data_IF_197445543783
#
_entry.id   IF_197445543783
#
_cell.length_a   1.000
_cell.length_b   1.000
_cell.length_c   1.000
_cell.angle_alpha   90.00
_cell.angle_beta   90.00
_cell.angle_gamma   90.00
#
_symmetry.space_group_name_H-M   'P 1'
#
loop_
_entity.id
_entity.type
_entity.pdbx_description
1 polymer ?
#
# COMPACT_ATOMS: atom_id res chain seq x y z
N UNK A 1 6.44 14.81 16.73
CA UNK A 1 6.15 13.87 16.28
C UNK A 1 5.21 13.26 15.17
N UNK A 2 5.91 12.84 14.11
CA UNK A 2 4.94 12.48 12.80
C UNK A 2 3.64 11.44 13.07
N UNK A 3 2.90 12.06 12.50
CA UNK A 3 1.21 10.93 12.92
C UNK A 3 1.98 9.51 12.10
N UNK A 4 0.80 8.87 12.06
CA UNK A 4 0.88 7.47 11.53
C UNK A 4 0.44 7.58 10.36
N UNK A 5 1.24 7.19 9.01
CA UNK A 5 1.02 7.24 7.59
C UNK A 5 0.75 5.93 6.49
N UNK A 6 -0.28 5.99 5.55
CA UNK A 6 -0.32 4.86 4.90
C UNK A 6 1.37 4.38 4.90
N UNK A 7 1.03 2.88 4.80
CA UNK A 7 2.33 1.93 4.48
C UNK A 7 3.12 2.02 5.86
N UNK A 8 2.69 2.54 6.95
CA UNK A 8 3.67 2.12 8.32
C UNK A 8 3.03 0.71 8.77
N UNK A 9 3.82 0.22 9.35
CA UNK A 9 3.11 -0.74 10.18
C UNK A 9 3.31 -1.14 11.69
N UNK A 10 2.32 -1.49 12.01
CA UNK A 10 2.27 -1.35 13.66
C UNK A 10 2.23 -3.07 14.18
N UNK A 11 2.92 -3.73 15.10
CA UNK A 11 3.21 -4.38 15.77
C UNK A 11 1.84 -3.73 16.94
N UNK A 12 1.11 -4.57 17.27
CA UNK A 12 0.34 -4.90 18.51
C UNK A 12 0.86 -5.26 19.86
N UNK A 13 -0.06 -5.49 20.96
CA UNK A 13 0.67 -6.08 21.82
C UNK A 13 1.32 -7.33 22.24
N UNK A 14 2.48 -7.59 23.11
CA UNK A 14 3.05 -9.03 22.79
C UNK A 14 2.21 -9.99 23.00
N UNK A 15 1.42 -10.61 23.69
CA UNK A 15 0.13 -11.17 24.01
C UNK A 15 -0.08 -12.09 22.55
N UNK A 16 -0.36 -11.00 21.86
CA UNK A 16 -0.64 -11.39 19.78
C UNK A 16 -0.02 -11.22 18.58
N UNK A 17 0.65 -10.21 18.68
CA UNK A 17 1.77 -9.85 18.40
C UNK A 17 1.58 -9.79 16.51
N UNK A 18 0.33 -9.50 16.35
CA UNK A 18 -0.38 -9.21 15.30
C UNK A 18 0.59 -8.01 14.44
N UNK A 19 0.60 -8.25 13.10
CA UNK A 19 1.20 -7.36 12.46
C UNK A 19 0.28 -6.29 11.26
N UNK A 20 -0.25 -5.31 11.35
CA UNK A 20 -1.02 -4.43 10.97
C UNK A 20 -0.30 -3.53 9.68
N UNK A 21 -0.65 -3.01 8.47
CA UNK A 21 -0.21 -2.25 7.87
C UNK A 21 -1.19 -0.61 7.55
N UNK A 22 -0.93 -0.22 7.97
CA UNK A 22 -1.34 1.12 8.43
C UNK A 22 -2.57 1.98 6.56
N UNK A 23 -3.63 2.29 6.81
CA UNK A 23 -3.85 2.59 5.62
C UNK A 23 -4.72 4.15 5.96
N UNK A 24 -4.21 4.96 5.08
CA UNK A 24 -4.82 6.59 5.13
C UNK A 24 -3.73 6.80 6.04
N UNK A 25 -3.87 8.50 5.46
CA UNK A 25 -3.05 9.42 6.67
C UNK A 25 -3.75 9.85 7.74
N UNK A 26 -5.38 9.78 7.80
CA UNK A 26 -6.25 9.80 8.70
C UNK A 26 -7.30 8.76 9.37
N UNK A 27 -7.30 9.54 10.73
CA UNK A 27 -7.49 8.15 11.82
C UNK A 27 -8.23 9.10 12.91
N UNK A 28 -9.59 8.11 13.41
CA UNK A 28 -9.93 8.14 14.60
C UNK A 28 -9.00 8.87 15.57
N UNK A 29 -9.33 9.71 16.74
CA UNK A 29 -8.57 9.76 17.25
C UNK A 29 -8.08 9.04 18.81
N UNK A 30 -9.03 8.22 18.77
CA UNK A 30 -8.55 6.94 20.09
C UNK A 30 -7.81 5.51 19.11
N UNK A 31 -7.46 5.46 17.94
CA UNK A 31 -7.29 4.27 17.11
C UNK A 31 -7.02 4.44 15.49
N UNK A 32 -6.14 3.52 15.60
CA UNK A 32 -5.15 3.64 13.78
C UNK A 32 -6.67 2.48 12.49
N UNK A 33 -6.78 3.27 11.68
CA UNK A 33 -7.33 2.62 10.68
C UNK A 33 -6.06 1.62 9.98
N UNK A 34 -5.99 0.40 10.00
CA UNK A 34 -5.36 -0.49 9.59
C UNK A 34 -5.82 -1.85 8.95
N UNK A 35 -5.01 -2.66 8.16
CA UNK A 35 -4.83 -3.74 7.85
C UNK A 35 -4.42 -5.15 8.42
N UNK A 36 -5.16 -6.04 8.80
CA UNK A 36 -4.12 -7.50 9.51
C UNK A 36 -3.65 -7.72 7.96
N UNK A 37 -2.06 -7.96 8.59
CA UNK A 37 -1.42 -8.45 7.34
C UNK A 37 -0.84 -9.70 7.59
N UNK A 38 -0.43 -9.76 9.24
CA UNK A 38 0.38 -10.83 9.12
C UNK A 38 0.58 -11.30 10.65
N UNK A 39 0.30 -12.74 10.82
CA UNK A 39 -0.46 -13.10 12.11
C UNK A 39 0.69 -14.10 12.73
N UNK A 40 1.21 -14.11 13.53
CA UNK A 40 2.34 -15.44 13.98
C UNK A 40 1.95 -16.40 13.98
N UNK A 41 2.82 -17.39 13.16
CA UNK A 41 2.15 -19.09 13.06
C UNK A 41 3.90 -19.75 13.05
N UNK A 42 3.95 -20.85 13.64
CA UNK A 42 4.62 -21.79 13.47
C UNK A 42 5.24 -22.02 11.94
N UNK A 43 4.53 -21.97 11.32
CA UNK A 43 4.49 -23.20 10.04
C UNK A 43 4.45 -21.76 8.52
N UNK A 44 4.62 -20.38 9.30
CA UNK A 44 4.48 -19.26 8.58
C UNK A 44 5.74 -19.04 8.02
N UNK A 45 5.92 -18.24 6.74
CA UNK A 45 6.77 -18.37 5.48
C UNK A 45 7.63 -17.64 5.46
N UNK A 46 7.18 -16.41 6.14
CA UNK A 46 8.18 -14.96 6.46
C UNK A 46 8.68 -15.04 7.84
N UNK A 47 9.23 -14.09 7.93
CA UNK A 47 10.04 -14.30 9.76
C UNK A 47 11.34 -15.87 9.46
N UNK A 48 11.95 -15.65 10.50
CA UNK A 48 12.54 -17.24 11.02
C UNK A 48 12.71 -17.18 12.28
N UNK A 49 13.14 -18.47 12.97
CA UNK A 49 13.40 -19.09 14.50
C UNK A 49 11.83 -18.65 15.19
N UNK A 50 11.93 -18.20 16.32
CA UNK A 50 10.70 -18.21 16.71
C UNK A 50 9.47 -16.87 16.38
N UNK A 51 10.27 -16.07 15.60
CA UNK A 51 9.61 -15.54 14.84
C UNK A 51 8.65 -15.33 13.23
N UNK A 52 7.88 -16.49 13.22
CA UNK A 52 7.45 -16.70 12.11
C UNK A 52 6.25 -15.98 11.68
N UNK A 53 5.34 -16.11 11.06
CA UNK A 53 4.59 -14.80 10.41
C UNK A 53 3.83 -15.97 9.45
N UNK A 54 2.49 -15.80 9.56
CA UNK A 54 1.51 -16.22 8.27
C UNK A 54 1.13 -15.27 7.53
N UNK A 55 0.73 -15.24 6.52
CA UNK A 55 0.14 -13.82 5.11
C UNK A 55 -1.44 -14.02 5.79
N UNK A 56 -2.02 -13.12 6.57
CA UNK A 56 -3.31 -13.02 6.73
C UNK A 56 -3.98 -12.42 5.42
N UNK A 57 -3.80 -11.66 4.77
CA UNK A 57 -4.26 -10.84 3.91
C UNK A 57 -3.33 -11.20 2.58
N UNK A 58 -3.67 -12.10 1.37
CA UNK A 58 -2.70 -12.57 0.65
C UNK A 58 -2.71 -11.03 -0.23
N UNK A 59 -4.01 -10.47 -0.75
CA UNK A 59 -4.03 -9.60 -1.61
C UNK A 59 -4.16 -8.55 -1.37
N UNK A 60 -4.36 -7.51 -1.86
CA UNK A 60 -5.00 -5.78 -1.58
C UNK A 60 -6.18 -5.84 -2.02
N UNK A 61 -7.25 -6.37 -1.77
CA UNK A 61 -8.58 -6.63 -2.67
C UNK A 61 -9.65 -6.74 -1.59
N UNK A 62 -11.05 -6.35 -2.04
CA UNK A 62 -12.16 -6.10 -1.35
C UNK A 62 -12.36 -8.07 -0.43
N UNK A 63 -12.19 -9.01 -1.30
CA UNK A 63 -12.52 -10.40 -0.97
C UNK A 63 -11.54 -10.78 0.23
N UNK A 64 -10.39 -10.31 -0.25
CA UNK A 64 -8.79 -10.80 0.95
C UNK A 64 -9.30 -10.10 2.07
N UNK A 65 -9.88 -9.01 2.21
CA UNK A 65 -9.96 -7.65 3.26
C UNK A 65 -11.27 -8.19 4.26
N UNK A 66 -12.62 -8.45 3.37
CA UNK A 66 -13.58 -8.73 4.60
C UNK A 66 -12.86 -10.10 4.92
N UNK A 67 -12.36 -10.96 4.27
CA UNK A 67 -11.77 -12.39 4.81
C UNK A 67 -11.03 -11.63 6.36
N UNK A 68 -10.12 -11.02 6.39
CA UNK A 68 -9.06 -10.62 7.18
C UNK A 68 -10.34 -9.90 8.86
N UNK A 69 -11.27 -9.28 7.99
CA UNK A 69 -12.06 -8.75 8.82
C UNK A 69 -13.04 -9.76 9.54
N UNK A 70 -13.66 -10.94 9.13
CA UNK A 70 -14.19 -12.14 9.95
C UNK A 70 -13.35 -12.35 10.75
N UNK A 71 -12.30 -12.90 10.03
CA UNK A 71 -10.96 -13.59 10.94
C UNK A 71 -10.94 -12.60 12.47
N UNK A 72 -10.85 -11.61 12.13
CA UNK A 72 -10.64 -10.72 13.15
C UNK A 72 -11.43 -10.51 14.07
N UNK A 73 -13.17 -10.63 13.31
CA UNK A 73 -14.22 -11.40 14.66
C UNK A 73 -14.39 -12.55 15.26
N UNK A 74 -13.78 -13.14 14.67
CA UNK A 74 -13.83 -14.72 15.46
C UNK A 74 -12.98 -14.62 16.63
N UNK A 75 -12.03 -13.83 16.45
CA UNK A 75 -10.35 -14.18 17.01
C UNK A 75 -9.95 -12.86 17.89
N UNK A 76 -10.07 -11.37 17.59
CA UNK A 76 -9.57 -10.59 18.70
C UNK A 76 -10.53 -9.52 17.65
N UNK A 77 -12.22 -9.26 18.20
CA UNK A 77 -13.13 -8.52 17.94
C UNK A 77 -12.66 -7.55 18.31
N UNK A 78 -11.95 -6.99 19.67
CA UNK A 78 -11.36 -5.63 19.85
C UNK A 78 -10.83 -4.52 18.86
N UNK A 79 -10.22 -5.46 17.41
CA UNK A 79 -10.17 -4.41 16.05
C UNK A 79 -10.54 -4.41 15.40
N UNK A 80 -11.86 -4.25 15.30
CA UNK A 80 -13.56 -4.30 14.05
C UNK A 80 -14.28 -3.43 14.69
N UNK A 81 -14.42 -2.00 13.85
CA UNK A 81 -15.14 -0.91 14.70
C UNK A 81 -16.33 -0.89 12.96
N UNK A 82 -17.49 -0.45 13.96
CA UNK A 82 -17.95 0.23 13.11
C UNK A 82 -17.86 1.60 12.62
N UNK A 83 -17.55 2.21 11.63
CA UNK A 83 -16.88 3.41 11.32
C UNK A 83 -18.35 4.52 11.15
N UNK A 84 -19.02 5.31 11.61
CA UNK A 84 -20.26 6.04 11.56
C UNK A 84 -19.55 6.97 10.23
N UNK A 85 -18.58 7.54 10.24
CA UNK A 85 -18.34 8.56 9.25
C UNK A 85 -18.50 7.84 7.74
N UNK A 86 -17.56 6.67 7.47
CA UNK A 86 -17.57 5.92 6.34
C UNK A 86 -18.94 5.34 6.08
N UNK A 87 -19.65 4.66 7.46
CA UNK A 87 -20.81 3.56 6.95
C UNK A 87 -20.38 2.44 6.77
N UNK A 88 -19.32 2.17 7.10
CA UNK A 88 -18.67 0.57 7.38
C UNK A 88 -18.18 0.29 8.88
N UNK A 89 -17.82 -1.01 8.11
CA UNK A 89 -17.36 -2.02 9.06
C UNK A 89 -15.61 -1.83 8.50
N UNK A 90 -14.87 -1.47 9.89
CA UNK A 90 -13.40 -1.67 9.18
C UNK A 90 -12.65 -1.83 10.19
N UNK A 91 -11.35 -2.47 9.94
CA UNK A 91 -10.27 -2.65 11.03
C UNK A 91 -9.25 -1.97 11.61
N UNK A 92 -9.49 -1.36 12.85
CA UNK A 92 -8.20 -0.18 12.88
C UNK A 92 -7.90 -1.14 14.56
N UNK A 93 -6.68 -0.54 14.78
CA UNK A 93 -5.71 -0.07 16.01
C UNK A 93 -5.93 0.41 17.41
N UNK A 94 -6.53 0.30 18.24
CA UNK A 94 -6.59 0.97 19.11
C UNK A 94 -5.11 1.46 19.65
N UNK A 95 -5.16 2.80 20.56
CA UNK A 95 -3.69 3.05 20.14
C UNK A 95 -3.28 2.59 21.77
N UNK A 96 -3.73 2.13 22.63
CA UNK A 96 -3.58 1.51 23.45
C UNK A 96 -2.89 0.10 22.94
N UNK A 97 -3.28 -1.01 22.54
CA UNK A 97 -2.56 -1.79 21.96
C UNK A 97 -1.60 -1.80 20.96
N UNK A 98 -0.91 -0.63 20.72
CA UNK A 98 -0.05 -0.71 19.31
C UNK A 98 1.22 -0.62 20.63
N UNK A 99 2.07 -1.74 20.73
CA UNK A 99 3.25 -1.85 20.51
C UNK A 99 4.50 -1.18 20.03
N UNK A 100 4.54 -1.33 19.27
CA UNK A 100 5.82 -0.60 18.43
C UNK A 100 4.88 0.44 16.94
N UNK A 101 5.17 0.86 16.58
CA UNK A 101 5.28 1.84 15.37
C UNK A 101 6.16 1.56 14.19
N UNK A 102 6.49 1.19 13.34
CA UNK A 102 7.08 0.82 12.57
C UNK A 102 7.08 2.09 11.39
N UNK A 103 8.23 3.07 11.12
CA UNK A 103 7.92 3.97 9.98
C UNK A 103 9.05 3.46 8.66
N UNK A 104 8.75 3.68 7.51
CA UNK A 104 9.28 3.23 5.97
C UNK A 104 10.73 4.19 6.63
N UNK A 105 10.60 5.37 6.24
CA UNK A 105 11.90 6.67 6.13
C UNK A 105 12.67 5.81 7.29
N UNK A 106 12.53 5.63 8.37
CA UNK A 106 13.55 5.31 9.86
C UNK A 106 14.10 3.58 9.26
N UNK A 107 13.46 2.88 8.63
CA UNK A 107 13.76 1.38 8.01
C UNK A 107 14.54 1.63 6.48
N UNK A 108 14.76 2.37 6.11
CA UNK A 108 15.21 2.55 4.96
C UNK A 108 16.38 3.41 5.25
N UNK A 109 16.91 4.02 6.21
CA UNK A 109 18.32 4.45 6.83
C UNK A 109 19.11 3.89 7.41
N UNK A 110 18.31 2.55 8.11
CA UNK A 110 19.12 1.22 8.68
C UNK A 110 19.43 0.34 7.34
N UNK A 111 18.88 0.35 6.10
CA UNK A 111 19.32 -0.48 4.91
C UNK A 111 20.05 0.47 4.49
N UNK A 112 20.72 1.18 4.04
CA UNK A 112 21.17 2.16 3.34
C UNK A 112 22.68 2.20 4.32
N UNK A 113 22.41 2.13 5.07
CA UNK A 113 23.53 2.12 5.93
C UNK A 113 24.16 1.13 6.52
N UNK A 114 23.68 0.20 7.10
CA UNK A 114 24.09 -1.11 6.77
C UNK A 114 22.98 -2.17 6.68
N UNK A 115 23.00 -3.00 5.52
CA UNK A 115 22.17 -3.75 4.53
C UNK A 115 22.38 -5.45 5.27
N UNK A 116 21.79 -6.14 6.03
CA UNK A 116 21.76 -7.11 6.73
C UNK A 116 21.93 -8.53 5.90
N UNK A 117 21.60 -8.34 4.45
CA UNK A 117 21.20 -9.33 3.12
C UNK A 117 21.63 -9.03 2.30
N UNK A 118 21.23 -10.17 1.36
CA UNK A 118 21.28 -9.71 -0.27
C UNK A 118 20.07 -8.84 -0.37
N UNK A 119 18.78 -8.97 -0.08
CA UNK A 119 17.55 -8.35 -0.71
C UNK A 119 17.71 -6.72 0.31
N UNK A 120 18.10 -6.75 1.48
CA UNK A 120 18.14 -5.05 2.47
C UNK A 120 19.52 -4.35 1.11
N UNK A 121 20.65 -5.27 0.40
CA UNK A 121 21.77 -4.65 -0.02
C UNK A 121 20.93 -3.96 -1.50
N UNK A 122 19.59 -5.03 -2.21
CA UNK A 122 19.01 -4.77 -4.05
C UNK A 122 18.06 -3.38 -3.28
N UNK A 123 17.63 -3.69 -2.15
CA UNK A 123 16.34 -2.61 -1.58
C UNK A 123 17.50 -0.80 -1.40
N UNK A 124 18.45 -1.10 -1.07
CA UNK A 124 19.22 0.17 -0.76
C UNK A 124 19.72 0.55 -2.16
N UNK A 125 20.13 -0.72 -2.83
CA UNK A 125 20.72 -0.13 -4.51
C UNK A 125 19.30 0.30 -5.20
N UNK A 126 18.66 -0.55 -5.25
CA UNK A 126 17.38 0.35 -6.26
C UNK A 126 16.82 1.50 -5.67
N UNK A 127 17.12 1.99 -4.16
CA UNK A 127 16.47 3.18 -4.01
C UNK A 127 17.42 4.28 -3.84
N UNK A 128 18.76 3.79 -4.06
CA UNK A 128 19.78 5.22 -4.53
C UNK A 128 19.55 5.18 -5.67
N UNK A 129 19.44 4.59 -6.67
CA UNK A 129 19.34 4.75 -8.19
C UNK A 129 17.96 5.58 -8.19
N UNK A 130 17.09 5.01 -7.83
CA UNK A 130 15.95 6.20 -7.99
C UNK A 130 15.74 7.37 -7.17
N UNK A 131 16.66 7.91 -6.04
CA UNK A 131 17.18 9.05 -5.23
C UNK A 131 17.57 10.20 -6.35
N UNK A 132 18.64 8.94 -7.00
CA UNK A 132 19.75 9.64 -7.57
C UNK A 132 19.27 10.95 -8.49
N UNK A 133 18.38 9.83 -9.41
CA UNK A 133 17.92 10.00 -10.55
C UNK A 133 16.43 10.79 -10.58
N UNK A 134 15.50 10.98 -9.52
CA UNK A 134 14.33 11.25 -9.60
C UNK A 134 15.24 12.92 -8.50
N UNK A 135 16.46 13.32 -8.24
CA UNK A 135 16.66 13.97 -7.09
C UNK A 135 15.66 14.66 -6.69
N UNK A 136 15.38 13.53 -6.01
CA UNK A 136 15.07 13.74 -4.34
C UNK A 136 15.72 13.71 -3.22
N UNK A 137 15.56 14.16 -2.08
CA UNK A 137 15.62 14.15 -0.85
C UNK A 137 15.68 12.51 -0.07
N UNK A 138 16.47 11.43 0.46
CA UNK A 138 16.56 10.54 0.87
C UNK A 138 15.51 10.18 1.84
N UNK A 139 15.05 11.08 2.58
CA UNK A 139 13.82 11.28 3.56
C UNK A 139 12.84 11.52 2.69
N UNK A 140 12.49 11.62 1.49
CA UNK A 140 10.86 11.18 0.31
C UNK A 140 10.95 9.86 0.30
N UNK A 141 12.04 8.79 0.67
CA UNK A 141 11.49 7.41 0.61
C UNK A 141 11.65 6.51 1.80
N UNK A 142 11.28 5.28 1.81
CA UNK A 142 11.34 4.44 2.69
C UNK A 142 11.13 3.17 2.46
N UNK A 143 11.33 2.32 3.39
CA UNK A 143 10.66 0.77 2.74
C UNK A 143 9.74 0.19 3.59
N UNK A 144 8.78 -0.44 2.75
CA UNK A 144 7.69 -0.86 3.74
C UNK A 144 7.52 -2.57 3.32
N UNK A 145 6.72 -2.94 3.49
CA UNK A 145 6.01 -4.70 3.61
C UNK A 145 7.06 -5.61 4.41
N UNK A 146 7.71 -6.76 3.92
CA UNK A 146 8.46 -7.85 4.97
C UNK A 146 9.69 -7.16 5.28
N UNK A 147 10.44 -6.10 4.57
CA UNK A 147 11.51 -5.68 4.71
C UNK A 147 11.18 -4.44 6.12
N UNK A 148 10.05 -3.61 5.65
CA UNK A 148 10.37 -2.73 6.96
C UNK A 148 10.21 -3.86 8.66
N UNK A 149 9.51 -4.28 8.75
CA UNK A 149 9.02 -5.28 10.00
C UNK A 149 10.05 -6.67 9.86
N UNK A 150 11.27 -6.70 9.13
CA UNK A 150 12.56 -7.63 9.21
C UNK A 150 11.87 -8.87 9.65
N UNK A 151 10.68 -9.54 8.43
CA UNK A 151 10.55 -10.59 8.70
C UNK A 151 10.81 -11.44 7.11
N UNK A 152 11.14 -10.49 6.36
CA UNK A 152 11.35 -10.68 4.61
C UNK A 152 12.25 -12.13 4.43
N UNK A 153 12.26 -12.79 3.33
CA UNK A 153 12.96 -14.15 3.31
C UNK A 153 13.67 -13.60 1.94
N UNK A 154 14.79 -13.40 1.76
CA UNK A 154 15.36 -12.98 0.67
C UNK A 154 15.17 -14.46 -0.95
N UNK A 155 14.75 -15.24 -0.26
CA UNK A 155 14.54 -16.53 -2.14
C UNK A 155 13.13 -15.73 -2.25
N UNK A 156 12.32 -15.34 -1.83
CA UNK A 156 10.68 -14.94 -2.55
C UNK A 156 10.28 -13.45 -2.20
N UNK A 157 10.85 -12.62 -1.17
CA UNK A 157 10.06 -11.58 -1.02
C UNK A 157 10.78 -10.75 -2.00
N UNK A 158 9.92 -9.56 -2.01
CA UNK A 158 9.72 -8.75 -3.03
C UNK A 158 10.58 -7.03 -2.35
N UNK A 159 10.59 -5.55 -3.16
CA UNK A 159 11.45 -4.84 -2.59
C UNK A 159 9.83 -3.78 -2.73
N UNK A 160 9.52 -3.36 -1.75
CA UNK A 160 8.47 -2.39 -1.56
C UNK A 160 8.88 -1.15 -0.88
N UNK A 161 8.75 -0.09 -1.95
CA UNK A 161 9.23 1.23 -1.37
C UNK A 161 8.36 2.27 -0.79
N UNK A 162 8.11 3.33 -0.49
CA UNK A 162 7.19 3.95 -0.56
C UNK A 162 8.01 5.48 -1.07
N UNK A 163 7.21 6.09 -1.16
CA UNK A 163 7.67 7.52 -1.55
C UNK A 163 6.68 9.34 -1.14
N UNK A 164 7.14 10.13 -0.48
CA UNK A 164 6.53 11.03 0.48
C UNK A 164 6.09 12.10 -0.66
N UNK A 165 5.27 12.69 -0.59
CA UNK A 165 4.67 13.76 -0.99
C UNK A 165 4.59 13.83 -2.41
N UNK A 166 3.88 14.41 -2.97
CA UNK A 166 3.27 14.67 -4.21
C UNK A 166 4.28 15.27 -5.27
N UNK A 167 5.12 15.95 -4.91
CA UNK A 167 6.35 16.62 -5.65
C UNK A 167 7.10 15.06 -5.67
N UNK A 168 7.97 14.80 -4.82
CA UNK A 168 9.06 13.62 -5.00
C UNK A 168 8.28 12.59 -5.18
N UNK A 169 6.44 11.90 -5.47
CA UNK A 169 6.02 11.22 -6.40
C UNK A 169 6.31 11.77 -7.92
N UNK A 170 5.80 12.41 -7.92
CA UNK A 170 6.26 12.85 -9.29
C UNK A 170 7.48 13.02 -9.86
N UNK A 171 8.61 13.01 -9.39
CA UNK A 171 9.85 13.22 -9.66
C UNK A 171 10.06 11.58 -9.73
N UNK A 172 9.76 10.64 -8.74
CA UNK A 172 10.01 9.25 -8.70
C UNK A 172 9.30 8.80 -9.88
N UNK A 173 8.05 9.41 -10.07
CA UNK A 173 7.41 8.47 -11.40
C UNK A 173 8.14 8.72 -12.55
N UNK A 174 9.10 9.74 -12.55
CA UNK A 174 9.06 10.55 -14.39
C UNK A 174 10.69 9.53 -14.39
N UNK A 175 11.81 9.65 -13.20
CA UNK A 175 12.47 8.47 -12.64
C UNK A 175 12.80 7.56 -13.54
N UNK A 176 11.48 6.75 -12.82
CA UNK A 176 11.30 5.60 -12.92
C UNK A 176 10.59 4.83 -14.73
N UNK A 177 10.02 6.04 -15.17
CA UNK A 177 9.51 5.43 -16.52
C UNK A 177 11.16 5.89 -17.22
N UNK A 178 11.82 6.91 -16.67
CA UNK A 178 13.27 7.09 -17.90
C UNK A 178 14.27 5.55 -17.40
N UNK A 179 14.40 5.30 -16.24
CA UNK A 179 14.84 4.27 -16.45
C UNK A 179 14.71 2.37 -17.04
N UNK A 180 13.07 2.21 -16.68
CA UNK A 180 12.52 1.62 -17.69
C UNK A 180 12.84 1.15 -19.42
N UNK A 181 12.61 2.70 -19.67
CA UNK A 181 13.08 3.39 -21.58
C UNK A 181 14.40 2.55 -21.25
N UNK A 182 15.42 3.34 -20.61
CA UNK A 182 16.41 2.91 -20.08
C UNK A 182 17.30 1.46 -20.55
N UNK A 183 16.41 0.62 -19.69
CA UNK A 183 16.83 -1.24 -19.37
C UNK A 183 17.10 -0.90 -18.31
N UNK A 184 17.59 -0.36 -16.83
CA UNK A 184 18.07 -0.33 -15.99
C UNK A 184 17.38 -0.78 -14.74
N UNK A 185 16.02 -0.85 -15.18
CA UNK A 185 14.82 -1.49 -14.80
C UNK A 185 13.93 -1.97 -15.89
N UNK A 186 13.58 -3.47 -15.45
CA UNK A 186 12.73 -4.13 -16.08
C UNK A 186 11.13 -4.23 -16.02
N UNK A 187 10.39 -4.09 -17.25
CA UNK A 187 9.09 -4.35 -16.73
C UNK A 187 8.29 -5.32 -16.42
N UNK A 188 7.28 -5.99 -15.93
CA UNK A 188 6.75 -7.45 -15.21
C UNK A 188 6.20 -7.94 -16.67
N UNK A 189 7.09 -9.11 -17.09
CA UNK A 189 6.73 -9.56 -18.08
C UNK A 189 6.17 -11.29 -17.61
N UNK A 190 6.40 -12.35 -18.83
CA UNK A 190 6.29 -13.70 -18.58
C UNK A 190 5.33 -14.16 -17.77
N UNK A 191 5.22 -15.02 -17.02
CA UNK A 191 4.18 -15.82 -16.19
C UNK A 191 3.55 -14.68 -15.04
N UNK A 192 4.47 -13.57 -14.89
CA UNK A 192 4.04 -12.58 -13.45
C UNK A 192 3.06 -11.98 -14.39
N UNK A 193 2.89 -11.38 -15.30
CA UNK A 193 2.16 -10.42 -16.03
C UNK A 193 1.02 -11.38 -16.14
N UNK A 194 0.95 -12.43 -16.73
CA UNK A 194 -0.20 -12.96 -17.09
C UNK A 194 -0.81 -13.61 -15.91
N UNK A 195 -0.26 -13.77 -14.63
CA UNK A 195 -0.99 -14.02 -13.53
C UNK A 195 -1.42 -12.40 -12.73
N UNK A 196 -1.15 -11.60 -13.02
CA UNK A 196 -1.58 -9.89 -12.68
C UNK A 196 -2.79 -9.58 -13.67
N UNK A 197 -2.57 -9.95 -14.71
CA UNK A 197 -3.38 -9.65 -15.84
C UNK A 197 -4.92 -10.98 -15.74
N UNK A 198 -4.74 -11.74 -15.11
CA UNK A 198 -6.09 -13.31 -14.77
C UNK A 198 -6.59 -12.41 -13.37
N UNK A 199 -5.86 -12.16 -12.73
CA UNK A 199 -6.56 -11.80 -11.32
C UNK A 199 -7.11 -10.20 -11.17
N UNK A 200 -6.68 -9.61 -12.43
CA UNK A 200 -7.55 -8.04 -12.79
C UNK A 200 -8.54 -8.58 -13.31
N UNK A 201 -8.32 -9.28 -14.37
CA UNK A 201 -10.21 -10.20 -15.19
C UNK A 201 -11.23 -10.46 -13.84
N UNK A 202 -10.67 -11.11 -12.84
CA UNK A 202 -11.69 -11.87 -11.91
C UNK A 202 -11.82 -11.06 -10.95
N UNK A 203 -10.68 -9.77 -10.67
CA UNK A 203 -11.52 -8.97 -9.24
C UNK A 203 -12.43 -7.77 -9.92
N UNK A 204 -11.75 -6.86 -11.16
CA UNK A 204 -12.43 -5.57 -11.72
C UNK A 204 -13.11 -6.03 -13.09
N UNK A 205 -13.77 -7.42 -13.38
CA UNK A 205 -15.00 -7.84 -14.70
C UNK A 205 -14.73 -6.82 -15.56
N UNK A 206 -12.43 -7.15 -16.12
CA UNK A 206 -12.29 -6.57 -16.88
C UNK A 206 -11.99 -7.06 -18.31
N UNK A 207 -12.58 -7.08 -19.72
CA UNK A 207 -11.63 -7.89 -20.34
C UNK A 207 -10.11 -8.27 -20.61
N UNK A 208 -9.57 -9.08 -21.33
CA UNK A 208 -8.27 -10.00 -20.99
C UNK A 208 -7.76 -8.24 -21.92
N UNK A 209 -7.85 -7.93 -22.68
CA UNK A 209 -7.54 -6.79 -23.67
C UNK A 209 -7.08 -5.26 -22.21
N UNK A 210 -8.16 -4.89 -21.67
CA UNK A 210 -8.18 -3.84 -20.30
C UNK A 210 -7.17 -4.29 -19.16
N UNK A 211 -7.45 -5.61 -19.08
CA UNK A 211 -6.45 -6.03 -17.94
C UNK A 211 -4.50 -5.55 -18.16
N UNK A 212 -4.60 -5.67 -19.31
CA UNK A 212 -3.48 -6.30 -20.09
C UNK A 212 -2.61 -4.57 -19.98
N UNK A 213 -3.34 -3.48 -20.52
CA UNK A 213 -3.37 -2.02 -20.84
C UNK A 213 -2.95 -1.80 -19.59
N UNK A 214 -4.17 -2.07 -18.33
CA UNK A 214 -3.98 -1.55 -17.17
C UNK A 214 -2.57 -1.75 -16.72
N UNK A 215 -2.43 -3.15 -16.63
CA UNK A 215 -1.04 -3.80 -16.06
C UNK A 215 0.24 -3.31 -16.39
N UNK A 216 0.30 -3.16 -17.83
CA UNK A 216 1.77 -2.27 -18.41
C UNK A 216 1.80 -0.89 -18.33
N UNK A 217 0.79 -0.24 -18.43
CA UNK A 217 1.02 1.37 -18.00
C UNK A 217 1.12 1.43 -16.42
N UNK A 218 1.31 0.63 -15.89
CA UNK A 218 2.21 0.75 -14.33
C UNK A 218 3.37 1.52 -14.57
N UNK A 219 3.86 2.62 -13.79
CA UNK A 219 5.01 2.68 -13.35
C UNK A 219 5.22 2.30 -12.36
N UNK A 220 4.49 2.04 -11.28
CA UNK A 220 5.02 1.83 -10.42
C UNK A 220 5.30 0.44 -9.77
N UNK A 221 5.45 -0.62 -10.56
CA UNK A 221 5.58 -1.82 -10.54
C UNK A 221 6.82 -2.29 -11.65
N UNK A 222 7.35 -3.37 -11.43
CA UNK A 222 8.89 -3.58 -12.49
C UNK A 222 9.83 -4.62 -11.73
N UNK A 223 10.91 -4.93 -12.43
CA UNK A 223 11.73 -5.83 -12.13
C UNK A 223 13.19 -4.58 -11.90
N UNK A 224 14.57 -4.97 -10.67
CA UNK A 224 15.37 -4.89 -10.40
C UNK A 224 16.02 -5.95 -10.32
N UNK A 225 17.18 -6.40 -10.88
CA UNK A 225 18.21 -7.17 -11.03
C UNK A 225 17.43 -8.76 -10.55
N UNK A 226 16.57 -8.86 -11.11
CA UNK A 226 15.43 -10.33 -11.61
C UNK A 226 14.71 -10.27 -9.69
N UNK A 227 14.41 -9.31 -9.24
CA UNK A 227 13.55 -9.02 -7.84
C UNK A 227 12.34 -8.00 -8.13
N UNK A 228 11.31 -8.34 -8.28
CA UNK A 228 10.50 -7.37 -8.13
C UNK A 228 10.29 -6.57 -7.19
N UNK A 229 9.69 -5.49 -7.57
CA UNK A 229 9.42 -4.19 -6.67
C UNK A 229 8.09 -3.42 -6.98
N UNK A 230 8.04 -2.68 -6.06
CA UNK A 230 6.74 -1.99 -5.90
C UNK A 230 6.89 -0.33 -5.15
N UNK A 231 6.12 0.79 -5.88
CA UNK A 231 6.30 2.03 -5.19
C UNK A 231 5.09 2.76 -4.94
N UNK A 232 5.31 2.75 -3.46
CA UNK A 232 3.56 3.75 -3.30
C UNK A 232 3.78 4.97 -2.84
N UNK A 233 3.17 6.14 -3.69
CA UNK A 233 2.85 7.28 -2.86
C UNK A 233 2.18 7.39 -2.08
N UNK A 234 2.87 8.20 -1.08
CA UNK A 234 1.90 8.30 0.83
C UNK A 234 1.76 9.76 0.67
N UNK A 235 1.08 10.66 0.93
CA UNK A 235 0.66 11.62 1.38
C UNK A 235 1.53 12.58 2.84
N UNK A 236 2.40 13.36 2.54
CA UNK A 236 2.65 13.91 3.91
C UNK A 236 1.75 14.94 4.17
N UNK A 237 1.75 15.32 6.15
CA UNK A 237 0.92 15.80 6.73
C UNK A 237 0.49 16.88 5.95
N UNK A 238 1.19 18.42 5.70
CA UNK A 238 0.63 19.24 5.11
C UNK A 238 -0.31 19.13 3.11
N UNK A 239 -0.18 17.48 3.25
CA UNK A 239 -0.91 17.42 1.89
C UNK A 239 -2.32 16.86 2.41
N UNK A 240 -2.25 16.15 3.69
CA UNK A 240 -4.01 15.98 4.19
C UNK A 240 -4.98 16.92 4.65
N UNK A 241 -5.70 16.76 3.81
CA UNK A 241 -6.91 17.66 4.24
C UNK A 241 -8.14 17.43 4.83
N UNK A 242 -8.70 18.02 6.50
CA UNK A 242 -9.65 17.80 6.93
C UNK A 242 -9.33 16.54 8.00
N UNK A 243 -10.38 15.88 8.61
CA UNK A 243 -9.75 15.52 9.98
C UNK A 243 -10.64 13.72 9.45
N UNK A 244 -10.27 12.92 10.40
CA UNK A 244 -11.61 11.41 9.62
C UNK A 244 -12.83 12.18 9.97
N UNK A 245 -13.07 12.93 11.31
CA UNK A 245 -14.55 13.04 11.50
C UNK A 245 -15.35 13.98 10.59
N UNK A 246 -14.64 14.52 9.47
CA UNK A 246 -15.11 15.81 8.97
C UNK A 246 -15.61 14.81 7.40
N UNK A 247 -15.47 13.26 7.59
CA UNK A 247 -16.01 12.78 6.29
C UNK A 247 -17.20 11.94 6.73
N UNK A 248 -18.59 12.16 6.11
CA UNK A 248 -19.75 11.52 5.53
C UNK A 248 -19.69 10.89 4.69
N UNK A 249 -19.60 9.27 4.79
CA UNK A 249 -19.93 8.54 3.58
C UNK A 249 -21.40 7.93 3.61
N UNK A 250 -22.06 7.75 2.35
CA UNK A 250 -23.29 7.35 3.18
C UNK A 250 -23.32 6.45 1.29
N UNK A 251 -23.42 5.28 1.53
CA UNK A 251 -24.10 4.68 0.08
C UNK A 251 -25.72 4.72 0.06
N UNK A 252 -25.35 5.07 -1.06
CA UNK A 252 -27.12 5.32 -1.69
C UNK A 252 -27.27 4.20 -2.87
N UNK A 253 -26.70 4.29 -3.96
CA UNK A 253 -27.11 3.17 -4.63
C UNK A 253 -26.08 2.91 -5.79
N UNK A 254 -25.86 1.99 -6.85
CA UNK A 254 -25.50 2.14 -7.70
C UNK A 254 -25.83 3.03 -9.28
N UNK A 255 -24.40 4.09 -9.99
CA UNK A 255 -24.97 4.75 -10.54
C UNK A 255 -23.95 4.64 -11.85
N UNK A 256 -24.21 4.47 -13.57
CA UNK A 256 -23.72 4.16 -14.44
C UNK A 256 -23.51 5.92 -15.12
N UNK A 257 -22.17 6.35 -14.96
CA UNK A 257 -22.25 8.09 -15.44
C UNK A 257 -21.17 8.56 -16.17
N UNK A 258 -21.18 8.97 -17.36
CA UNK A 258 -19.95 9.94 -17.40
C UNK A 258 -19.67 11.32 -17.14
N UNK A 259 -18.27 11.47 -17.17
CA UNK A 259 -17.81 12.57 -17.10
C UNK A 259 -16.57 12.99 -17.75
N UNK A 260 -16.32 14.19 -17.57
CA UNK A 260 -15.18 14.84 -17.92
C UNK A 260 -13.72 15.26 -16.70
N UNK A 261 -12.75 14.22 -16.70
CA UNK A 261 -12.06 14.24 -15.42
C UNK A 261 -11.45 15.88 -15.83
N UNK A 262 -11.02 16.61 -14.96
CA UNK A 262 -10.64 17.62 -14.78
C UNK A 262 -9.35 17.90 -14.32
N UNK A 263 -9.02 17.49 -12.79
CA UNK A 263 -8.00 17.10 -12.09
C UNK A 263 -7.67 15.48 -11.44
N UNK A 264 -6.75 14.86 -12.18
CA UNK A 264 -6.20 13.91 -11.70
C UNK A 264 -5.12 13.57 -10.78
N UNK A 265 -4.74 14.94 -9.94
CA UNK A 265 -3.40 15.23 -8.99
C UNK A 265 -3.66 14.10 -7.70
N UNK A 266 -4.82 13.70 -7.29
CA UNK A 266 -5.00 12.68 -6.53
C UNK A 266 -4.62 11.66 -6.78
N UNK A 267 -5.05 11.05 -8.11
CA UNK A 267 -4.45 9.90 -8.32
C UNK A 267 -3.48 8.90 -8.01
N UNK A 268 -2.24 9.54 -7.88
CA UNK A 268 -1.62 8.83 -7.30
C UNK A 268 -1.24 8.09 -5.76
N UNK A 269 -2.29 8.51 -5.11
CA UNK A 269 -2.17 8.59 -4.19
C UNK A 269 -3.57 7.15 -3.78
N UNK A 270 -3.40 6.71 -2.58
CA UNK A 270 -4.68 5.37 -2.06
C UNK A 270 -5.54 5.87 -1.67
N UNK A 271 -6.70 6.19 -1.09
CA UNK A 271 -7.76 5.83 -2.77
C UNK A 271 -7.14 7.05 -3.62
N UNK A 272 -7.07 6.44 -4.94
CA UNK A 272 -6.96 7.23 -6.22
C UNK A 272 -8.30 8.49 -6.10
N UNK A 273 -8.33 9.61 -6.69
CA UNK A 273 -9.81 10.80 -6.34
C UNK A 273 -9.36 11.50 -7.72
N UNK A 274 -10.52 11.34 -8.35
CA UNK A 274 -10.55 12.47 -9.66
C UNK A 274 -11.61 13.08 -9.09
N UNK A 275 -11.30 14.73 -9.32
CA UNK A 275 -11.80 15.36 -9.93
C UNK A 275 -13.17 15.50 -11.12
N UNK A 276 -14.19 15.53 -11.15
CA UNK A 276 -14.99 15.59 -12.75
C UNK A 276 -15.94 16.34 -12.89
N UNK A 277 -16.28 17.07 -14.14
CA UNK A 277 -17.10 17.86 -14.21
C UNK A 277 -18.11 17.46 -15.55
N UNK A 278 -19.10 17.92 -16.03
CA UNK A 278 -20.02 17.59 -16.79
C UNK A 278 -20.73 15.75 -16.73
N UNK A 279 -20.96 16.16 -15.32
CA UNK A 279 -21.22 14.89 -15.11
C UNK A 279 -22.77 14.54 -15.90
N UNK A 280 -22.84 13.24 -16.47
CA UNK A 280 -24.27 12.77 -16.77
C UNK A 280 -24.44 11.52 -16.24
N UNK A 281 -25.53 11.18 -15.95
CA UNK A 281 -26.36 9.65 -15.16
C UNK A 281 -26.60 9.64 -16.25
N UNK A 282 -26.45 8.24 -16.73
CA UNK A 282 -27.15 6.95 -17.73
C UNK A 282 -27.86 6.75 -17.01
N UNK A 283 -27.45 5.91 -16.25
CA UNK A 283 -28.07 4.97 -15.55
C UNK A 283 -28.33 5.47 -13.89
N UNK A 284 -29.29 5.15 -13.00
CA UNK A 284 -29.42 5.00 -11.90
C UNK A 284 -30.06 6.17 -11.14
N UNK A 285 -29.75 7.05 -9.91
CA UNK A 285 -30.87 7.81 -9.24
C UNK A 285 -30.24 9.29 -9.79
N UNK A 286 -31.68 9.50 -10.60
CA UNK A 286 -31.47 11.32 -11.16
C UNK A 286 -31.37 12.30 -9.64
N UNK A 287 -30.02 12.90 -9.39
CA UNK A 287 -30.08 13.77 -8.04
C UNK A 287 -30.91 15.20 -8.63
#
# INVERSE_FOLDING_TARGET
>A
MRGFRDRDYLETVAVEGLMFTVVSNLHPRDKVVAYLKYVPSPAGRWGAGARRYGRAMPYYDVPSLLNTISFLEENYPHYVHWMEELGIKMSAVPLSYIKRHFKPEERLQEVLDEPRDELEGLAAELAALIIDRAEVPTSSLGVTGSLLISIHRPEFSDVDLVVYGRGSALKVRGAVKELLEEGRLERVGGAKLEELVERRMKVYHLSRQEALEVTRRRWNRGVFKGRDFSIHPVKVEGEVQGRFEDRLCRGLSMAEVEATVVDDSEALFMPATYRVADVKVLEGPKQ
#
